data_IF_135338016361
#
_entry.id   IF_135338016361
#
_cell.length_a   1.000
_cell.length_b   1.000
_cell.length_c   1.000
_cell.angle_alpha   90.00
_cell.angle_beta   90.00
_cell.angle_gamma   90.00
#
_symmetry.space_group_name_H-M   'P 1'
#
loop_
_entity.id
_entity.type
_entity.pdbx_description
1 polymer ?
#
# COMPACT_ATOMS: atom_id res chain seq x y z
N UNK A 1 -30.76 -14.37 9.62
CA UNK A 1 -30.15 -13.66 10.86
C UNK A 1 -28.43 -13.94 11.05
N UNK A 2 -28.14 -14.77 10.32
CA UNK A 2 -26.79 -15.45 10.64
C UNK A 2 -26.10 -15.00 9.60
N UNK A 3 -26.50 -14.59 8.50
CA UNK A 3 -25.89 -13.73 7.43
C UNK A 3 -25.74 -12.59 7.48
N UNK A 4 -26.62 -11.76 8.24
CA UNK A 4 -26.65 -10.36 8.65
C UNK A 4 -25.51 -10.21 9.84
N UNK A 5 -25.28 -10.91 10.57
CA UNK A 5 -24.24 -10.83 11.73
C UNK A 5 -22.98 -11.42 10.97
N UNK A 6 -22.85 -12.11 10.07
CA UNK A 6 -21.89 -12.13 9.34
C UNK A 6 -21.18 -10.76 8.85
N UNK A 7 -21.96 -9.97 8.09
CA UNK A 7 -22.21 -8.35 7.14
C UNK A 7 -21.33 -8.14 8.49
N UNK A 8 -21.97 -7.43 9.59
CA UNK A 8 -21.58 -6.55 10.55
C UNK A 8 -19.88 -6.90 10.75
N UNK A 9 -19.78 -8.23 10.88
CA UNK A 9 -17.93 -8.83 11.32
C UNK A 9 -17.44 -8.06 9.94
N UNK A 10 -17.67 -8.32 8.58
CA UNK A 10 -16.79 -7.68 7.69
C UNK A 10 -16.76 -6.47 7.51
N UNK A 11 -17.53 -5.76 7.75
CA UNK A 11 -17.49 -3.85 7.83
C UNK A 11 -16.50 -3.73 9.63
N UNK A 12 -16.75 -3.95 10.10
CA UNK A 12 -16.08 -4.13 11.47
C UNK A 12 -14.31 -4.46 11.03
N UNK A 13 -14.18 -5.60 10.42
CA UNK A 13 -12.88 -5.96 9.89
C UNK A 13 -12.48 -4.83 8.58
N UNK A 14 -13.55 -4.21 7.60
CA UNK A 14 -12.98 -3.44 6.91
C UNK A 14 -12.50 -1.75 7.73
N UNK A 15 -13.05 -1.74 8.21
CA UNK A 15 -13.14 -0.32 9.11
C UNK A 15 -11.76 -0.12 10.07
N UNK A 16 -11.17 -1.81 10.60
CA UNK A 16 -9.94 -1.66 11.48
C UNK A 16 -8.67 -1.66 9.78
N UNK A 17 -8.80 -2.55 9.05
CA UNK A 17 -8.51 -2.42 7.50
C UNK A 17 -7.96 -1.04 7.35
N UNK A 18 -8.84 -0.04 7.31
CA UNK A 18 -8.81 1.10 6.52
C UNK A 18 -7.86 2.41 7.48
N UNK A 19 -8.06 1.59 9.10
CA UNK A 19 -7.36 2.59 9.97
C UNK A 19 -6.04 2.64 9.95
N UNK A 20 -5.52 0.49 9.82
CA UNK A 20 -4.44 0.70 9.52
C UNK A 20 -3.40 1.06 8.70
N UNK A 21 -3.92 0.72 7.53
CA UNK A 21 -3.19 1.50 6.08
C UNK A 21 -3.68 3.08 6.56
N UNK A 22 -4.38 3.89 7.15
CA UNK A 22 -4.33 5.19 7.06
C UNK A 22 -3.64 5.52 8.37
N UNK A 23 -3.33 4.82 9.24
CA UNK A 23 -2.01 4.91 10.07
C UNK A 23 -0.40 4.89 9.78
N UNK A 24 -0.46 3.80 9.11
CA UNK A 24 0.96 3.53 8.04
C UNK A 24 1.56 4.88 7.20
N UNK A 25 0.49 4.76 6.54
CA UNK A 25 0.58 6.36 5.17
C UNK A 25 0.85 7.77 6.03
N UNK A 26 0.07 7.49 6.92
CA UNK A 26 0.50 9.04 8.24
C UNK A 26 2.06 8.89 8.71
N UNK A 27 2.33 7.83 9.06
CA UNK A 27 3.53 7.65 9.60
C UNK A 27 4.84 7.65 8.98
N UNK A 28 4.67 6.91 7.63
CA UNK A 28 5.38 7.26 6.42
C UNK A 28 5.65 8.87 5.22
N UNK A 29 4.36 9.17 5.32
CA UNK A 29 4.49 10.98 5.18
C UNK A 29 5.12 11.97 6.32
N UNK A 30 5.60 11.64 7.30
CA UNK A 30 5.91 12.52 8.01
C UNK A 30 7.46 11.74 8.16
N UNK A 31 8.13 10.62 7.76
CA UNK A 31 9.02 10.15 8.31
C UNK A 31 9.98 10.48 6.98
N UNK A 32 9.81 11.53 6.02
CA UNK A 32 10.40 11.82 4.66
C UNK A 32 11.07 10.19 3.89
N UNK A 33 10.38 9.37 4.25
CA UNK A 33 11.27 8.60 3.39
C UNK A 33 11.05 8.12 2.05
N UNK A 34 12.10 8.55 1.24
CA UNK A 34 10.87 8.54 -0.20
C UNK A 34 11.83 7.12 -1.30
N UNK A 35 11.73 6.05 -0.09
CA UNK A 35 11.88 5.17 -0.83
C UNK A 35 10.49 4.46 -0.67
N UNK A 36 9.61 4.56 -0.26
CA UNK A 36 8.20 3.98 -0.80
C UNK A 36 7.54 5.06 -1.13
N UNK A 37 7.26 5.10 -2.49
CA UNK A 37 6.61 5.69 -3.20
C UNK A 37 4.96 5.40 -3.07
N UNK A 38 4.24 7.13 -2.82
CA UNK A 38 2.55 6.56 -2.32
C UNK A 38 2.10 5.85 -3.13
N UNK A 39 2.42 5.48 -4.73
CA UNK A 39 1.90 5.17 -5.69
C UNK A 39 0.88 3.87 -6.00
N UNK A 40 1.71 2.80 -5.12
CA UNK A 40 0.88 1.32 -4.63
C UNK A 40 -0.31 1.74 -3.66
N UNK A 41 -0.14 2.44 -2.77
CA UNK A 41 -1.23 2.94 -1.62
C UNK A 41 -1.94 3.58 -2.57
N UNK A 42 -2.00 4.81 -2.98
CA UNK A 42 -3.26 5.07 -3.80
C UNK A 42 -3.65 4.18 -4.65
N UNK A 43 -3.08 3.17 -5.64
CA UNK A 43 -3.23 2.86 -6.56
C UNK A 43 -4.38 1.55 -5.88
N UNK A 44 -4.07 1.20 -4.41
CA UNK A 44 -4.98 0.00 -3.39
C UNK A 44 -6.14 0.64 -3.13
N UNK A 45 -6.21 2.23 -2.96
CA UNK A 45 -7.57 2.49 -2.06
C UNK A 45 -8.31 3.12 -3.46
N UNK A 46 -7.91 3.37 -4.77
CA UNK A 46 -9.03 3.43 -5.91
C UNK A 46 -9.17 1.94 -6.64
N UNK A 47 -8.55 1.39 -6.24
CA UNK A 47 -9.13 -0.45 -6.85
C UNK A 47 -9.98 -0.37 -5.83
N UNK A 48 -9.90 -0.63 -4.41
CA UNK A 48 -10.74 -1.33 -3.58
C UNK A 48 -11.84 -0.04 -4.12
N UNK A 49 -12.20 1.17 -4.62
CA UNK A 49 -13.26 2.03 -4.24
C UNK A 49 -14.27 1.58 -5.15
N UNK A 50 -14.42 0.87 -6.02
CA UNK A 50 -15.63 0.17 -7.42
C UNK A 50 -15.80 -0.86 -6.18
N UNK A 51 -15.55 -1.99 -5.79
CA UNK A 51 -15.99 -2.99 -5.30
C UNK A 51 -16.73 -2.65 -4.37
N UNK A 52 -16.21 -1.54 -2.90
CA UNK A 52 -16.81 -0.57 -1.85
C UNK A 52 -17.95 0.23 -2.48
N UNK A 53 -18.37 0.44 -3.73
CA UNK A 53 -19.49 1.58 -4.30
C UNK A 53 -20.68 0.12 -4.47
N UNK A 54 -19.93 -1.01 -5.49
CA UNK A 54 -21.05 -2.18 -5.34
C UNK A 54 -21.58 -2.18 -4.32
N UNK A 55 -20.89 -2.39 -2.87
CA UNK A 55 -21.42 -3.05 -1.98
C UNK A 55 -22.50 -2.50 -1.31
N UNK A 56 -22.03 -0.48 -1.27
CA UNK A 56 -23.05 0.18 -0.96
C UNK A 56 -24.47 0.70 -1.57
N UNK A 57 -24.57 0.29 -3.18
CA UNK A 57 -25.26 -0.15 -3.95
C UNK A 57 -26.27 -1.45 -3.11
N UNK A 58 -26.01 -2.54 -3.36
CA UNK A 58 -26.46 -3.61 -2.73
C UNK A 58 -26.69 -3.37 -1.31
N UNK A 59 -26.37 -3.34 -0.61
CA UNK A 59 -26.78 -2.18 0.95
C UNK A 59 -28.00 -1.90 0.74
N UNK A 60 -28.07 -0.37 -0.14
CA UNK A 60 -29.32 0.71 0.27
C UNK A 60 -30.31 0.12 -0.63
N UNK A 61 -30.00 -1.31 -1.49
CA UNK A 61 -31.28 -1.49 -1.76
C UNK A 61 -31.89 -3.10 -1.01
N UNK A 62 -31.16 -3.51 -0.49
CA UNK A 62 -31.66 -4.57 1.01
C UNK A 62 -32.42 -3.42 1.57
N UNK A 63 -31.88 -2.24 2.02
CA UNK A 63 -32.47 -1.15 2.85
C UNK A 63 -33.75 -1.00 2.66
N UNK A 64 -34.23 -0.67 1.17
CA UNK A 64 -35.20 -0.62 0.35
C UNK A 64 -36.48 -1.68 1.02
N UNK A 65 -35.75 -2.98 0.08
CA UNK A 65 -36.86 -3.84 0.59
C UNK A 65 -36.95 -3.98 2.27
N UNK A 66 -36.17 -3.64 3.69
CA UNK A 66 -36.66 -3.55 4.61
C UNK A 66 -37.26 -2.54 4.89
N UNK A 67 -37.08 -1.68 4.37
CA UNK A 67 -38.37 -0.27 4.11
C UNK A 67 -39.89 -1.32 4.08
N UNK A 68 -40.28 -1.53 2.87
CA UNK A 68 -41.39 -2.27 1.83
C UNK A 68 -42.06 -3.15 3.18
N UNK A 69 -40.85 -4.04 4.06
CA UNK A 69 -41.57 -5.54 4.94
C UNK A 69 -41.81 -4.95 5.89
N UNK A 70 -40.97 -3.52 6.81
CA UNK A 70 -41.66 -2.63 7.90
C UNK A 70 -42.89 -1.73 7.27
N UNK A 71 -42.93 -1.69 6.53
CA UNK A 71 -43.98 -0.57 6.14
C UNK A 71 -45.62 -1.54 6.00
N UNK A 72 -45.33 -2.92 5.49
CA UNK A 72 -46.87 -3.37 5.28
C UNK A 72 -46.45 -5.27 6.60
N UNK A 73 -45.71 -4.91 7.70
CA UNK A 73 -45.31 -5.95 8.32
C UNK A 73 -47.43 -6.29 8.59
N UNK A 74 -47.74 -5.28 9.55
CA UNK A 74 -48.99 -5.01 9.83
C UNK A 74 -50.74 -5.06 8.53
N UNK A 75 -50.26 -5.00 7.69
CA UNK A 75 -50.98 -5.12 6.18
C UNK A 75 -51.72 -6.44 6.28
N UNK A 76 -53.58 -6.17 5.69
CA UNK A 76 -54.06 -7.43 5.66
C UNK A 76 -53.26 -8.69 5.01
N UNK A 77 -53.52 -9.89 5.78
CA UNK A 77 -52.40 -11.01 4.42
C UNK A 77 -53.17 -10.82 3.31
N UNK A 78 -53.08 -10.73 2.02
CA UNK A 78 -53.29 -11.13 0.79
C UNK A 78 -52.48 -12.25 0.19
N UNK A 79 -52.93 -12.94 -1.18
CA UNK A 79 -51.55 -13.60 -1.67
C UNK A 79 -50.59 -12.90 -2.15
N UNK A 80 -50.91 -11.95 -2.70
CA UNK A 80 -50.08 -11.28 -3.76
C UNK A 80 -49.05 -10.71 -2.72
N UNK A 81 -49.66 -10.07 -1.37
CA UNK A 81 -48.82 -9.49 -0.75
C UNK A 81 -48.10 -10.31 0.16
N UNK A 82 -48.31 -11.89 0.29
CA UNK A 82 -47.73 -12.42 0.90
C UNK A 82 -46.61 -12.97 -0.07
N UNK A 83 -46.86 -12.87 -1.39
CA UNK A 83 -45.32 -13.43 -2.58
C UNK A 83 -44.57 -12.02 -2.40
N UNK A 84 -44.88 -11.08 -2.76
CA UNK A 84 -44.31 -9.59 -2.33
C UNK A 84 -43.27 -9.79 -1.24
N UNK A 85 -43.78 -9.97 -0.18
CA UNK A 85 -43.32 -9.92 1.42
C UNK A 85 -41.86 -11.05 1.21
N UNK A 86 -42.03 -12.41 0.57
CA UNK A 86 -41.48 -13.55 0.30
C UNK A 86 -40.38 -12.92 -0.97
N UNK A 87 -40.62 -12.27 -1.87
CA UNK A 87 -39.67 -11.84 -2.86
C UNK A 87 -38.47 -10.84 -2.28
N UNK A 88 -39.09 -9.50 -1.73
CA UNK A 88 -38.89 -8.59 -0.91
C UNK A 88 -37.64 -9.43 -0.22
N UNK A 89 -37.81 -10.26 0.98
CA UNK A 89 -36.72 -11.24 1.65
C UNK A 89 -35.68 -11.73 0.87
N UNK A 90 -35.96 -12.89 -0.22
CA UNK A 90 -35.58 -13.29 -1.05
C UNK A 90 -34.28 -12.10 -1.30
N UNK A 91 -35.01 -10.99 -1.69
CA UNK A 91 -33.67 -10.10 -2.34
C UNK A 91 -32.86 -9.39 -1.66
N UNK A 92 -33.53 -9.07 -0.36
CA UNK A 92 -32.50 -8.69 1.15
C UNK A 92 -31.71 -9.59 0.83
N UNK A 93 -32.14 -11.04 1.16
CA UNK A 93 -30.79 -12.09 1.20
C UNK A 93 -29.50 -12.31 0.23
N UNK A 94 -30.12 -11.94 -1.46
CA UNK A 94 -29.40 -11.93 -2.40
C UNK A 94 -28.22 -10.72 -1.88
N UNK A 95 -28.82 -9.80 -2.14
CA UNK A 95 -27.90 -8.61 -1.91
C UNK A 95 -27.29 -8.30 -0.35
N UNK A 96 -27.76 -8.93 0.23
CA UNK A 96 -26.57 -9.32 1.35
C UNK A 96 -25.42 -9.77 1.20
N UNK A 97 -25.59 -10.92 0.75
CA UNK A 97 -24.74 -12.00 0.02
C UNK A 97 -23.72 -11.13 -0.73
N UNK A 98 -24.17 -10.33 -1.69
CA UNK A 98 -22.97 -9.34 -2.36
C UNK A 98 -22.23 -8.40 -2.04
N UNK A 99 -23.33 -7.56 -1.35
CA UNK A 99 -22.48 -6.84 0.03
C UNK A 99 -21.23 -7.68 0.51
N UNK A 100 -21.70 -8.95 1.02
CA UNK A 100 -20.29 -9.55 1.71
C UNK A 100 -19.23 -9.91 0.66
N UNK A 101 -19.81 -10.29 -0.61
CA UNK A 101 -18.62 -10.54 -1.59
C UNK A 101 -18.22 -9.62 -2.13
N UNK A 102 -18.69 -8.20 -2.32
CA UNK A 102 -18.05 -7.16 -2.47
C UNK A 102 -16.91 -6.74 -0.80
N UNK A 103 -17.66 -6.11 -0.25
CA UNK A 103 -16.88 -5.97 1.52
C UNK A 103 -15.66 -7.11 1.20
N UNK A 104 -15.44 -8.37 0.47
CA UNK A 104 -14.46 -9.19 1.24
C UNK A 104 -13.40 -8.89 -0.39
N UNK A 105 -13.81 -8.73 -1.40
CA UNK A 105 -12.90 -8.28 -2.46
C UNK A 105 -12.23 -6.80 -1.99
N UNK A 106 -12.91 -5.81 -1.33
CA UNK A 106 -11.82 -4.94 -0.68
C UNK A 106 -10.95 -5.32 0.06
N UNK A 107 -11.48 -5.75 1.20
CA UNK A 107 -10.56 -6.13 2.22
C UNK A 107 -8.83 -6.95 1.55
N UNK A 108 -9.39 -8.00 0.30
CA UNK A 108 -8.31 -8.60 -0.31
C UNK A 108 -7.49 -7.79 -1.07
N UNK A 109 -8.02 -6.55 -1.77
CA UNK A 109 -7.13 -6.03 -2.51
C UNK A 109 -6.29 -4.77 -1.59
N UNK A 110 -7.06 -4.48 -0.37
CA UNK A 110 -6.12 -3.78 0.57
C UNK A 110 -5.10 -4.34 1.26
N UNK A 111 -5.59 -5.77 1.66
CA UNK A 111 -4.48 -6.71 2.23
C UNK A 111 -2.92 -7.18 1.14
N UNK A 112 -3.59 -7.50 -0.04
CA UNK A 112 -2.94 -7.99 -0.90
C UNK A 112 -1.67 -6.90 -1.51
N UNK A 113 -2.19 -5.13 -0.90
CA UNK A 113 -1.60 -3.89 -0.85
C UNK A 113 -0.33 -4.11 0.25
N UNK A 114 -1.10 -3.88 1.10
CA UNK A 114 -0.46 -3.93 2.70
C UNK A 114 0.85 -5.19 2.67
N UNK A 115 0.47 -6.43 2.34
CA UNK A 115 1.32 -7.32 2.04
C UNK A 115 2.93 -7.10 1.27
N UNK A 116 2.34 -6.06 0.11
CA UNK A 116 3.45 -5.78 -1.01
C UNK A 116 4.05 -4.43 -0.14
N UNK A 117 3.95 -3.84 0.80
CA UNK A 117 4.48 -2.81 1.42
C UNK A 117 5.07 -3.16 2.39
N UNK A 118 4.75 -4.33 3.06
CA UNK A 118 5.87 -5.16 4.35
C UNK A 118 6.77 -5.94 3.12
N UNK A 119 6.18 -6.25 2.72
CA UNK A 119 6.91 -7.61 1.92
C UNK A 119 8.32 -6.92 1.16
N UNK A 120 8.17 -4.91 0.87
CA UNK A 120 9.52 -4.68 0.53
C UNK A 120 10.77 -4.81 1.70
N UNK A 121 11.77 -5.79 1.37
CA UNK A 121 12.74 -5.65 2.45
C UNK A 121 13.51 -4.29 3.04
N UNK A 122 13.53 -4.24 3.99
CA UNK A 122 13.78 -2.67 4.40
C UNK A 122 15.52 -2.73 4.17
N UNK A 123 16.03 -3.96 4.21
CA UNK A 123 17.60 -4.93 4.78
C UNK A 123 18.10 -5.46 3.18
N UNK A 124 17.67 -5.47 2.14
CA UNK A 124 18.17 -6.11 1.02
C UNK A 124 18.61 -5.23 -0.62
N UNK A 125 18.08 -4.06 -0.38
CA UNK A 125 18.05 -2.86 -1.17
C UNK A 125 19.67 -2.69 0.11
N UNK A 126 19.57 -2.15 1.00
CA UNK A 126 20.53 -1.25 1.86
C UNK A 126 21.83 -2.25 2.05
N UNK A 127 21.54 -3.79 2.13
CA UNK A 127 22.72 -4.19 2.16
C UNK A 127 23.39 -4.52 1.02
N UNK A 128 22.43 -4.34 -0.54
CA UNK A 128 23.25 -4.03 -1.76
C UNK A 128 23.74 -3.10 -1.86
N UNK A 129 23.41 -2.10 -1.40
CA UNK A 129 24.53 -0.53 -1.79
C UNK A 129 24.95 -0.47 -0.39
N UNK A 130 25.02 -1.62 0.39
CA UNK A 130 26.52 -1.68 1.41
C UNK A 130 27.63 -2.50 0.71
N UNK A 131 27.12 -3.54 -0.09
CA UNK A 131 27.81 -4.37 -0.42
C UNK A 131 28.64 -3.95 -1.93
N UNK A 132 27.58 -2.97 -2.93
CA UNK A 132 28.44 -2.64 -3.91
C UNK A 132 28.86 -1.26 -3.82
N UNK A 133 29.54 -1.27 -2.84
CA UNK A 133 30.88 -0.29 -2.57
C UNK A 133 32.01 -1.21 -2.53
N UNK A 134 32.53 -0.52 -3.35
CA UNK A 134 33.83 -1.04 -3.66
C UNK A 134 34.59 -0.29 -2.85
N UNK A 135 35.48 -0.79 -1.77
CA UNK A 135 36.74 0.37 -0.90
C UNK A 135 37.61 0.41 -2.16
N UNK A 136 38.09 1.06 -3.28
CA UNK A 136 39.02 1.65 -3.98
C UNK A 136 39.16 3.29 -3.66
N UNK A 137 39.24 3.32 -2.82
CA UNK A 137 39.59 5.06 -2.60
C UNK A 137 40.96 5.47 -3.30
N UNK A 138 40.52 5.56 -4.59
CA UNK A 138 41.62 6.18 -5.59
C UNK A 138 41.33 7.86 -6.04
N UNK A 139 40.69 8.45 -5.34
CA UNK A 139 40.55 10.05 -4.81
C UNK A 139 41.19 10.45 -3.68
N UNK A 140 42.54 10.15 -3.41
CA UNK A 140 43.32 10.58 -1.93
C UNK A 140 44.05 12.29 -2.94
N UNK A 141 43.34 13.12 -2.05
CA UNK A 141 44.05 14.40 -2.67
C UNK A 141 46.14 14.45 -2.40
N UNK A 142 46.39 14.52 -3.05
CA UNK A 142 48.11 14.38 -2.82
C UNK A 142 48.14 15.34 -1.37
N UNK A 143 48.90 15.13 -0.61
CA UNK A 143 49.37 16.02 0.20
C UNK A 143 50.90 16.95 -0.26
N UNK A 144 50.81 18.02 -0.19
CA UNK A 144 51.97 19.02 -0.49
C UNK A 144 53.26 18.33 -0.36
N UNK A 145 53.93 18.38 -0.51
CA UNK A 145 55.64 18.37 0.41
C UNK A 145 56.50 19.43 0.45
N UNK A 146 57.12 20.14 1.25
CA UNK A 146 58.02 21.25 2.13
C UNK A 146 58.52 21.26 0.77
N UNK A 147 59.19 23.17 0.37
CA UNK A 147 59.97 23.22 -0.67
C UNK A 147 61.49 22.62 -0.21
N UNK A 148 62.15 22.56 -1.43
CA UNK A 148 63.99 21.96 -1.37
C UNK A 148 64.54 23.74 -0.89
N UNK A 149 65.54 23.17 -0.08
CA UNK A 149 66.97 24.42 -0.47
C UNK A 149 67.62 24.45 -1.67
N UNK A 150 68.13 25.39 -1.91
CA UNK A 150 69.25 25.66 -3.28
C UNK A 150 70.05 24.56 -2.90
N UNK A 151 70.43 23.98 -4.18
CA UNK A 151 71.75 22.75 -4.59
C UNK A 151 73.02 23.51 -4.97
N UNK A 152 73.61 23.39 -4.67
CA UNK A 152 75.21 23.80 -5.10
C UNK A 152 75.57 22.85 -6.42
N UNK A 153 75.62 23.27 -7.79
CA UNK A 153 75.89 22.38 -8.41
C UNK A 153 77.86 22.13 -8.81
N UNK A 154 77.71 21.09 -8.58
CA UNK A 154 79.22 20.25 -8.41
C UNK A 154 79.95 19.90 -10.40
N UNK A 155 80.51 20.59 -11.15
CA UNK A 155 80.85 20.56 -12.50
C UNK A 155 82.19 19.21 -12.88
N UNK A 156 81.75 18.33 -13.24
CA UNK A 156 82.17 17.37 -13.66
C UNK A 156 83.10 17.42 -15.43
N UNK A 157 83.92 17.12 -15.51
CA UNK A 157 84.82 17.72 -17.22
C UNK A 157 84.93 16.46 -17.67
N UNK A 158 84.31 16.24 -19.18
CA UNK A 158 84.71 15.03 -19.80
C UNK A 158 85.87 15.18 -20.16
N UNK A 159 86.86 14.27 -21.11
CA UNK A 159 88.37 14.14 -21.95
C UNK A 159 88.24 14.41 -23.24
N UNK A 160 88.84 15.12 -23.26
CA UNK A 160 89.45 15.38 -24.85
C UNK A 160 90.61 14.73 -25.31
N UNK A 161 90.39 13.44 -25.90
CA UNK A 161 91.40 13.03 -27.00
C UNK A 161 91.32 13.93 -28.31
N UNK A 162 93.06 14.41 -28.63
CA UNK A 162 93.66 14.03 -30.05
C UNK A 162 93.08 14.66 -31.01
N UNK A 163 94.53 15.39 -31.30
CA UNK A 163 95.24 15.37 -32.28
C UNK A 163 96.50 16.54 -32.39
#
# INVERSE_FOLDING_TARGET
MQTMCNTIGHLTTLTGLIKDLSDEVLFRAVDEDPGLGLGPVINAYTSGAVPAGRAMENYTEAYAQFGFLRRFAEAPDSADLHDARAAAFRVVQERMELVRDDLQEVSDTLRGAADRLDGTPPRVLAALSRSAQPTISIYRLPTEPPAPGPVRLAYTPAPRHGR
#
